data_IF_906683259184
#
_entry.id   IF_906683259184
#
_cell.length_a   1.000
_cell.length_b   1.000
_cell.length_c   1.000
_cell.angle_alpha   90.00
_cell.angle_beta   90.00
_cell.angle_gamma   90.00
#
_symmetry.space_group_name_H-M   'P 1'
#
loop_
_entity.id
_entity.type
_entity.pdbx_description
1 polymer ?
#
# COMPACT_ATOMS: atom_id res chain seq x y z
N UNK A 1 34.42 -12.55 8.43
CA UNK A 1 34.04 -13.95 8.11
C UNK A 1 32.56 -14.19 7.35
N UNK A 2 32.42 -15.36 6.31
CA UNK A 2 31.11 -15.12 5.54
C UNK A 2 29.99 -16.11 6.19
N UNK A 3 28.50 -15.01 6.47
CA UNK A 3 27.57 -16.29 6.17
C UNK A 3 27.18 -17.40 5.93
N UNK A 4 27.71 -18.36 6.00
CA UNK A 4 27.44 -19.73 5.03
C UNK A 4 25.70 -19.82 5.28
N UNK A 5 24.99 -19.74 6.33
CA UNK A 5 23.74 -19.58 6.61
C UNK A 5 23.09 -18.48 5.82
N UNK A 6 23.23 -17.46 5.87
CA UNK A 6 22.75 -16.76 5.31
C UNK A 6 22.65 -17.06 3.91
N UNK A 7 23.33 -16.99 3.16
CA UNK A 7 24.00 -16.99 1.67
C UNK A 7 23.22 -18.16 1.26
N UNK A 8 23.10 -19.47 2.15
CA UNK A 8 22.04 -20.26 1.83
C UNK A 8 20.55 -20.14 1.85
N UNK A 9 20.02 -19.38 2.87
CA UNK A 9 18.73 -19.05 2.41
C UNK A 9 18.16 -17.83 1.47
N UNK A 10 19.59 -17.23 0.80
CA UNK A 10 19.72 -16.16 -0.17
C UNK A 10 19.54 -17.01 -1.63
N UNK A 11 20.42 -17.98 -1.63
CA UNK A 11 19.97 -18.75 -2.95
C UNK A 11 18.75 -19.53 -2.90
N UNK A 12 18.52 -19.92 -2.08
CA UNK A 12 17.12 -19.99 -2.08
C UNK A 12 15.64 -19.30 -2.22
N UNK A 13 16.16 -18.20 -1.52
CA UNK A 13 14.98 -16.99 -2.63
C UNK A 13 15.12 -16.74 -3.40
N UNK A 14 16.08 -16.38 -4.21
CA UNK A 14 16.97 -16.02 -5.23
C UNK A 14 16.59 -16.93 -6.61
N UNK A 15 16.22 -18.35 -6.33
CA UNK A 15 15.98 -19.14 -6.82
C UNK A 15 14.03 -19.18 -7.03
N UNK A 16 13.29 -19.11 -5.96
CA UNK A 16 12.10 -18.78 -5.92
C UNK A 16 11.49 -17.38 -6.75
N UNK A 17 12.50 -16.24 -6.75
CA UNK A 17 12.15 -15.27 -7.44
C UNK A 17 12.80 -15.12 -8.44
N UNK A 18 13.37 -16.03 -9.46
CA UNK A 18 13.39 -16.28 -10.46
C UNK A 18 12.77 -16.26 -11.71
N UNK A 19 11.76 -17.48 -11.03
CA UNK A 19 10.56 -17.83 -11.84
C UNK A 19 10.08 -16.82 -12.03
N UNK A 20 9.45 -16.88 -13.53
CA UNK A 20 8.76 -15.70 -13.58
C UNK A 20 6.85 -15.01 -13.30
N UNK A 21 6.71 -16.26 -12.76
CA UNK A 21 5.39 -15.92 -12.06
C UNK A 21 4.97 -15.77 -10.63
N UNK A 22 6.55 -15.83 -10.08
CA UNK A 22 6.48 -15.49 -8.55
C UNK A 22 7.17 -14.26 -8.41
N UNK A 23 7.97 -13.88 -9.76
CA UNK A 23 8.72 -12.46 -9.67
C UNK A 23 7.25 -11.34 -9.98
N UNK A 24 6.48 -11.62 -10.82
CA UNK A 24 5.57 -10.21 -11.41
C UNK A 24 4.35 -10.78 -9.85
N UNK A 25 4.30 -11.57 -8.99
CA UNK A 25 3.39 -11.62 -8.14
C UNK A 25 3.97 -10.36 -6.68
N UNK A 26 5.98 -11.18 -6.82
CA UNK A 26 6.53 -10.20 -5.80
C UNK A 26 6.60 -8.62 -6.25
N UNK A 27 6.51 -8.35 -7.81
CA UNK A 27 6.33 -6.86 -8.41
C UNK A 27 5.06 -6.75 -7.81
N UNK A 28 4.26 -6.74 -7.92
CA UNK A 28 2.52 -6.59 -7.72
C UNK A 28 2.26 -5.88 -6.09
N UNK A 29 3.07 -7.56 -5.32
CA UNK A 29 3.11 -6.79 -3.82
C UNK A 29 3.55 -5.63 -3.15
N UNK A 30 4.96 -5.07 -3.76
CA UNK A 30 5.37 -3.90 -3.49
C UNK A 30 4.31 -2.95 -3.72
N UNK A 31 3.75 -2.43 -4.95
CA UNK A 31 2.85 -1.78 -5.49
C UNK A 31 1.56 -1.71 -4.22
N UNK A 32 0.96 -2.84 -4.02
CA UNK A 32 -0.35 -3.14 -3.87
C UNK A 32 -0.55 -2.94 -1.94
N UNK A 33 0.85 -3.75 -1.65
CA UNK A 33 0.65 -3.96 -0.20
C UNK A 33 1.47 -3.02 0.68
N UNK A 34 3.14 -3.34 0.26
CA UNK A 34 3.99 -2.36 0.92
C UNK A 34 3.17 -0.68 0.84
N UNK A 35 2.56 -0.30 -0.33
CA UNK A 35 2.25 1.39 -0.77
C UNK A 35 1.32 1.64 0.66
N UNK A 36 0.57 0.41 0.61
CA UNK A 36 -1.17 0.82 1.38
C UNK A 36 -0.25 0.42 2.81
N UNK A 37 0.66 -0.04 3.34
CA UNK A 37 1.05 -0.67 4.73
C UNK A 37 2.06 1.08 4.85
N UNK A 38 3.05 1.79 4.04
CA UNK A 38 4.41 2.73 4.03
C UNK A 38 2.74 4.02 4.44
N UNK A 39 1.93 4.25 4.00
CA UNK A 39 1.04 4.82 4.42
C UNK A 39 0.19 4.40 5.64
N UNK A 40 -0.57 3.50 5.86
CA UNK A 40 -0.59 3.04 7.29
C UNK A 40 -0.10 3.43 8.56
N UNK A 41 1.23 3.15 8.26
CA UNK A 41 2.51 3.54 9.48
C UNK A 41 2.00 4.36 10.05
N UNK A 42 2.62 5.72 9.34
CA UNK A 42 2.41 7.16 9.89
C UNK A 42 1.00 7.87 9.81
N UNK A 43 0.15 7.52 8.95
CA UNK A 43 -0.64 8.30 9.69
C UNK A 43 -1.55 7.57 10.59
N UNK A 44 -2.01 5.95 10.54
CA UNK A 44 -2.84 5.86 11.80
C UNK A 44 -2.18 4.83 13.47
N UNK A 45 -0.55 4.89 13.19
CA UNK A 45 0.50 4.22 13.69
C UNK A 45 0.54 3.47 13.68
N UNK A 46 0.11 2.51 13.07
CA UNK A 46 -0.39 0.88 12.66
C UNK A 46 0.46 0.36 12.68
N UNK A 47 1.16 0.03 13.51
CA UNK A 47 2.58 -0.68 13.01
C UNK A 47 2.15 -2.40 13.53
N UNK A 48 1.35 -2.60 13.80
CA UNK A 48 1.09 -3.98 14.80
C UNK A 48 -0.61 -4.70 14.43
N UNK A 49 -0.65 -5.70 14.65
CA UNK A 49 -2.05 -6.16 14.71
C UNK A 49 -2.66 -6.02 16.17
N UNK A 50 -3.54 -5.75 16.72
CA UNK A 50 -3.74 -6.13 17.77
C UNK A 50 -4.42 -7.20 18.23
N UNK A 51 -5.07 -7.89 17.38
CA UNK A 51 -5.79 -9.09 17.07
C UNK A 51 -5.01 -9.92 16.65
N UNK A 52 -5.39 -11.42 17.22
CA UNK A 52 -5.22 -12.96 16.61
C UNK A 52 -5.87 -13.61 15.75
N UNK A 53 -5.49 -13.98 14.49
CA UNK A 53 -6.60 -14.88 14.20
C UNK A 53 -7.33 -14.51 13.12
N UNK A 54 -7.49 -15.13 12.06
CA UNK A 54 -7.52 -14.87 10.73
C UNK A 54 -8.92 -13.92 10.43
N UNK A 55 -9.70 -14.47 11.12
CA UNK A 55 -11.32 -13.50 10.74
C UNK A 55 -10.88 -12.30 11.68
N UNK A 56 -10.43 -12.41 13.02
CA UNK A 56 -10.24 -11.07 13.76
C UNK A 56 -9.55 -9.93 12.97
N UNK A 57 -8.11 -10.81 12.04
CA UNK A 57 -7.20 -9.58 11.60
C UNK A 57 -8.04 -9.28 10.65
N UNK A 58 -8.93 -9.53 9.69
CA UNK A 58 -9.33 -9.22 8.39
C UNK A 58 -10.50 -7.83 8.75
N UNK A 59 -10.85 -8.05 10.37
CA UNK A 59 -12.02 -7.37 10.56
C UNK A 59 -11.25 -5.89 10.68
N UNK A 60 -10.12 -5.78 11.44
CA UNK A 60 -8.99 -5.05 12.24
C UNK A 60 -8.65 -4.20 10.82
N UNK A 61 -8.17 -5.01 9.42
CA UNK A 61 -7.88 -4.54 8.40
C UNK A 61 -8.48 -3.55 7.55
N UNK A 62 -9.92 -4.21 7.70
CA UNK A 62 -11.52 -3.44 6.96
C UNK A 62 -11.73 -2.15 7.68
N UNK A 63 -11.37 -2.37 8.99
CA UNK A 63 -11.60 -1.01 9.97
C UNK A 63 -10.69 0.03 9.47
N UNK A 64 -9.17 -0.34 9.11
CA UNK A 64 -8.07 0.39 9.25
C UNK A 64 -8.23 1.12 7.80
N UNK A 65 -7.95 0.20 6.49
CA UNK A 65 -8.95 0.57 5.12
C UNK A 65 -9.72 1.55 5.59
N UNK A 66 -10.81 1.64 5.87
CA UNK A 66 -12.39 2.07 6.08
C UNK A 66 -11.58 3.94 6.51
N UNK A 67 -10.66 3.92 7.47
CA UNK A 67 -10.61 4.97 8.10
C UNK A 67 -9.39 5.85 6.84
N UNK A 68 -8.57 5.29 6.32
CA UNK A 68 -8.08 5.45 5.42
C UNK A 68 -8.83 6.41 3.92
N UNK A 69 -10.20 5.55 3.62
CA UNK A 69 -11.17 5.90 2.72
C UNK A 69 -11.56 7.19 3.45
N UNK A 70 -12.02 7.51 4.29
CA UNK A 70 -12.75 8.27 4.62
C UNK A 70 -11.70 9.76 4.97
N UNK A 71 -10.62 9.21 4.93
CA UNK A 71 -9.51 10.32 4.93
C UNK A 71 -9.35 10.84 3.49
N UNK A 72 -8.91 9.81 2.12
CA UNK A 72 -8.66 10.27 1.22
C UNK A 72 -10.09 10.73 -0.07
N UNK A 73 -11.09 10.13 0.07
CA UNK A 73 -12.33 10.60 -0.23
C UNK A 73 -12.67 12.29 -0.68
N UNK A 74 -12.65 12.69 0.46
CA UNK A 74 -12.79 14.29 0.98
C UNK A 74 -11.51 15.08 0.36
N UNK A 75 -10.36 14.52 0.58
CA UNK A 75 -9.33 15.61 -0.13
C UNK A 75 -9.33 15.34 -1.50
N UNK A 76 -9.40 14.02 -2.38
CA UNK A 76 -9.88 13.80 -3.81
C UNK A 76 -10.35 14.42 -4.25
N UNK A 77 -11.79 14.54 -3.38
CA UNK A 77 -13.14 15.70 -4.03
C UNK A 77 -13.08 16.86 -4.29
N UNK A 78 -12.13 17.41 -2.77
CA UNK A 78 -11.34 19.13 -2.54
C UNK A 78 -10.61 19.41 -4.62
N UNK A 79 -9.78 18.35 -4.61
CA UNK A 79 -9.04 18.61 -5.64
C UNK A 79 -9.64 18.90 -6.70
N UNK A 80 -10.01 17.56 -7.06
CA UNK A 80 -10.81 17.51 -8.42
C UNK A 80 -12.13 19.05 -8.66
N UNK A 81 -12.67 19.51 -7.71
CA UNK A 81 -13.60 20.51 -7.38
C UNK A 81 -12.79 21.45 -7.72
N UNK A 82 -11.52 22.05 -7.47
CA UNK A 82 -10.50 22.83 -7.67
C UNK A 82 -9.95 22.74 -8.92
N UNK A 83 -9.58 22.00 -9.88
CA UNK A 83 -9.34 21.79 -11.14
C UNK A 83 -10.31 21.90 -12.27
N UNK A 84 -11.82 21.60 -11.66
CA UNK A 84 -12.84 22.24 -12.56
C UNK A 84 -12.89 23.50 -12.42
N UNK A 85 -13.07 24.48 -11.20
CA UNK A 85 -13.38 25.67 -10.75
C UNK A 85 -11.96 26.12 -11.90
N UNK A 86 -10.54 25.61 -11.94
CA UNK A 86 -9.56 25.95 -12.42
C UNK A 86 -9.55 26.46 -14.25
N UNK A 87 -10.30 25.03 -14.34
CA UNK A 87 -11.19 24.82 -15.88
C UNK A 87 -11.94 25.84 -16.24
N UNK A 88 -13.20 26.09 -15.93
CA UNK A 88 -14.13 26.86 -15.76
C UNK A 88 -13.71 28.20 -16.27
N UNK A 89 -12.93 28.88 -15.34
CA UNK A 89 -12.39 30.05 -15.39
C UNK A 89 -11.37 30.07 -16.42
N UNK A 90 -10.56 29.66 -16.55
CA UNK A 90 -9.85 29.09 -18.30
C UNK A 90 -10.95 29.53 -19.34
N UNK A 91 -11.73 28.87 -19.50
CA UNK A 91 -12.66 28.19 -20.60
C UNK A 91 -13.42 29.87 -20.19
N UNK A 92 -13.73 30.90 -19.46
CA UNK A 92 -14.36 31.71 -19.32
C UNK A 92 -13.60 33.38 -19.83
N UNK A 93 -12.42 33.24 -19.84
CA UNK A 93 -11.46 34.28 -19.86
C UNK A 93 -9.98 33.75 -21.13
N UNK A 94 -10.67 33.08 -21.76
CA UNK A 94 -9.97 32.88 -23.20
C UNK A 94 -11.22 33.37 -24.42
#
# INVERSE_FOLDING_TARGET
MKNYSWEYFNVQINQKLSERKAKTIYSQRKIDVESVFGIMKPILSFTRKSVRGINKDKRELGLVLMILNIRKVPAQRAENYKKIIKKTIFILFQ
#
